data_IF_134514161936
#
_entry.id   IF_134514161936
#
_cell.length_a   1.000
_cell.length_b   1.000
_cell.length_c   1.000
_cell.angle_alpha   90.00
_cell.angle_beta   90.00
_cell.angle_gamma   90.00
#
_symmetry.space_group_name_H-M   'P 1'
#
loop_
_entity.id
_entity.type
_entity.pdbx_description
1 polymer ?
#
# COMPACT_ATOMS: atom_id res chain seq x y z
N UNK A 1 -2.75 1.74 -12.50
CA UNK A 1 -1.62 1.33 -13.18
C UNK A 1 -0.92 0.59 -12.05
N UNK A 2 -0.06 -0.29 -12.78
CA UNK A 2 0.94 -0.77 -11.60
C UNK A 2 2.26 -0.24 -11.57
N UNK A 3 2.65 -0.24 -10.81
CA UNK A 3 4.43 0.63 -10.18
C UNK A 3 5.05 0.21 -9.84
N UNK A 4 7.02 0.34 -9.20
CA UNK A 4 7.55 -0.14 -8.27
C UNK A 4 7.43 0.67 -7.16
N UNK A 5 7.64 -0.10 -5.81
CA UNK A 5 7.73 0.71 -4.73
C UNK A 5 8.25 -0.77 -3.62
N UNK A 6 9.06 0.35 -2.68
CA UNK A 6 9.38 -0.74 -1.59
C UNK A 6 8.48 -0.42 0.03
N UNK A 7 8.17 -1.20 0.19
CA UNK A 7 7.71 -1.24 1.56
C UNK A 7 8.57 -0.79 2.50
N UNK A 8 7.97 0.53 3.21
CA UNK A 8 8.87 0.63 4.36
C UNK A 8 8.36 0.50 6.06
N UNK A 9 6.93 0.80 5.94
CA UNK A 9 6.20 0.38 7.08
C UNK A 9 4.78 0.46 7.23
N UNK A 10 4.03 0.03 8.50
CA UNK A 10 3.38 0.02 8.64
C UNK A 10 2.82 0.52 10.29
N UNK A 11 2.23 1.81 10.60
CA UNK A 11 2.34 2.63 11.39
C UNK A 11 1.39 3.71 11.68
N UNK A 12 0.06 3.70 12.93
CA UNK A 12 -0.90 3.71 12.71
C UNK A 12 -2.33 3.79 12.31
N UNK A 13 -1.92 2.39 11.74
CA UNK A 13 -3.17 1.50 10.93
C UNK A 13 -2.78 2.44 9.36
N UNK A 14 -1.21 2.80 9.29
CA UNK A 14 -1.22 3.30 7.57
C UNK A 14 -0.03 2.22 7.00
N UNK A 15 -0.34 2.59 5.62
CA UNK A 15 0.84 1.65 5.31
C UNK A 15 1.59 2.86 4.09
N UNK A 16 3.23 2.47 4.39
CA UNK A 16 4.25 3.59 3.49
C UNK A 16 4.74 2.89 2.80
N UNK A 17 5.20 3.32 1.35
CA UNK A 17 5.42 2.70 0.00
C UNK A 17 6.40 4.11 -0.18
N UNK A 18 7.86 3.90 -0.54
CA UNK A 18 8.87 4.67 -1.20
C UNK A 18 8.34 3.96 -2.79
N UNK A 19 8.05 4.50 -3.37
CA UNK A 19 8.40 4.59 -4.75
C UNK A 19 9.94 5.11 -5.62
N UNK A 20 9.86 4.00 -7.00
CA UNK A 20 11.00 4.15 -7.75
C UNK A 20 11.62 5.63 -7.99
N UNK A 21 10.58 6.68 -7.82
CA UNK A 21 10.66 8.33 -8.41
C UNK A 21 11.06 8.84 -6.96
N UNK A 22 11.50 8.16 -6.07
CA UNK A 22 11.23 8.87 -4.86
C UNK A 22 10.15 9.46 -3.89
N UNK A 23 9.09 9.35 -4.74
CA UNK A 23 8.28 9.44 -4.63
C UNK A 23 7.19 8.25 -2.95
N UNK A 24 6.85 9.08 -1.80
CA UNK A 24 6.27 8.63 -0.54
C UNK A 24 5.10 8.45 -0.91
N UNK A 25 4.13 6.92 -0.25
CA UNK A 25 2.65 7.17 -0.59
C UNK A 25 2.59 6.40 0.75
N UNK A 26 1.28 6.94 1.46
CA UNK A 26 0.91 6.84 2.71
C UNK A 26 -0.72 5.52 2.11
N UNK A 27 -1.07 4.14 2.38
CA UNK A 27 -1.93 3.79 2.37
C UNK A 27 -3.07 3.93 3.30
N UNK A 28 -4.29 4.22 3.15
CA UNK A 28 -5.04 4.16 4.16
C UNK A 28 -5.65 2.18 4.75
N UNK A 29 -5.93 1.72 3.48
CA UNK A 29 -6.49 0.41 3.41
C UNK A 29 -5.27 -0.49 2.43
N UNK A 30 -5.31 -1.67 2.31
CA UNK A 30 -5.07 -2.63 2.04
C UNK A 30 -6.07 -4.21 1.44
N UNK A 31 -6.29 -4.45 0.18
CA UNK A 31 -7.31 -5.24 0.30
C UNK A 31 -6.90 -6.49 1.10
N UNK A 32 -7.92 -7.70 1.66
CA UNK A 32 -7.31 -8.29 2.75
C UNK A 32 -6.94 -9.39 1.87
N UNK A 33 -7.35 -9.95 0.43
CA UNK A 33 -6.64 -10.83 -0.38
C UNK A 33 -4.89 -11.03 -0.40
N UNK A 34 -4.71 -9.63 -0.20
CA UNK A 34 -3.31 -8.92 -0.53
C UNK A 34 -2.50 -9.27 0.78
N UNK A 35 -3.02 -8.81 1.93
CA UNK A 35 -2.47 -9.28 3.41
C UNK A 35 -2.57 -10.74 3.57
N UNK A 36 -3.44 -11.64 3.35
CA UNK A 36 -3.27 -13.12 3.49
C UNK A 36 -2.20 -13.69 2.39
N UNK A 37 -1.66 -12.70 1.98
CA UNK A 37 -0.03 -13.32 0.56
C UNK A 37 1.25 -12.37 1.47
N UNK A 38 1.18 -11.37 2.11
CA UNK A 38 1.98 -10.77 2.37
C UNK A 38 1.72 -9.56 4.14
N UNK A 39 2.04 -10.71 4.77
CA UNK A 39 1.70 -10.08 6.00
C UNK A 39 2.39 -8.76 6.59
N UNK A 40 2.12 -7.55 5.84
CA UNK A 40 2.76 -6.33 6.16
C UNK A 40 2.68 -5.81 7.30
N UNK A 41 1.64 -5.86 8.33
CA UNK A 41 1.58 -5.48 9.68
C UNK A 41 2.12 -6.11 10.86
N UNK A 42 2.48 -7.35 10.84
CA UNK A 42 3.89 -8.40 11.64
C UNK A 42 4.60 -8.57 11.11
N UNK A 43 4.61 -9.31 10.15
CA UNK A 43 5.69 -9.51 9.48
C UNK A 43 7.37 -8.52 9.11
N UNK A 44 7.76 -8.01 9.38
CA UNK A 44 8.91 -7.45 9.58
C UNK A 44 10.43 -7.34 8.24
N UNK A 45 10.27 -9.16 8.12
CA UNK A 45 11.03 -9.87 6.83
C UNK A 45 10.53 -8.88 5.26
N UNK A 46 9.17 -8.65 5.51
CA UNK A 46 8.92 -7.52 4.10
C UNK A 46 9.14 -6.06 4.05
N UNK A 47 10.05 -5.59 5.16
CA UNK A 47 10.71 -4.24 5.31
C UNK A 47 11.67 -3.93 4.71
N UNK A 48 11.93 -3.16 3.96
CA UNK A 48 12.69 -2.96 2.59
C UNK A 48 12.44 -3.96 1.59
N UNK A 49 11.56 -4.28 1.03
CA UNK A 49 11.12 -5.58 -0.28
C UNK A 49 10.14 -4.75 -1.11
N UNK A 50 11.32 -4.63 -2.15
CA UNK A 50 10.06 -3.96 -3.39
C UNK A 50 8.79 -5.01 -3.87
N UNK A 51 7.87 -4.47 -4.46
CA UNK A 51 6.89 -5.17 -4.96
C UNK A 51 6.33 -3.97 -5.78
N UNK A 52 6.34 -4.35 -7.05
CA UNK A 52 4.77 -4.35 -8.16
C UNK A 52 3.73 -4.06 -7.23
N UNK A 53 2.97 -2.88 -7.13
CA UNK A 53 2.13 -2.47 -6.65
C UNK A 53 1.01 -1.79 -7.28
N UNK A 54 -0.27 -2.17 -7.21
CA UNK A 54 -1.50 -1.48 -8.03
C UNK A 54 -2.66 -1.08 -6.72
N UNK A 55 -2.83 0.24 -6.82
CA UNK A 55 -3.41 0.57 -6.22
C UNK A 55 -4.91 1.66 -6.83
N UNK A 56 -6.04 2.11 -5.68
CA UNK A 56 -6.19 2.90 -6.51
C UNK A 56 -7.14 3.85 -5.38
N UNK A 57 -8.04 5.51 -5.92
CA UNK A 57 -8.52 6.10 -5.16
C UNK A 57 -9.82 5.85 -4.49
N UNK A 58 -10.43 5.74 -4.00
CA UNK A 58 -11.62 5.49 -3.06
C UNK A 58 -12.32 6.67 -2.66
N UNK A 59 -13.51 7.29 -2.81
CA UNK A 59 -13.88 8.28 -2.87
C UNK A 59 -14.94 7.86 -1.82
N UNK A 60 -15.23 8.15 -0.41
CA UNK A 60 -16.11 8.07 0.17
C UNK A 60 -17.99 8.43 -0.81
N UNK A 61 -18.75 7.66 -0.65
CA UNK A 61 -20.17 7.88 -1.42
C UNK A 61 -20.90 9.56 -0.40
N UNK A 62 -20.67 9.70 0.42
CA UNK A 62 -21.27 10.68 1.52
C UNK A 62 -20.00 11.78 1.70
N UNK A 63 -19.11 11.54 1.19
CA UNK A 63 -18.14 12.91 1.80
C UNK A 63 -16.76 12.92 0.53
N UNK A 64 -17.44 13.79 -0.82
CA UNK A 64 -16.85 13.47 -1.84
C UNK A 64 -15.05 14.47 -2.12
N UNK A 65 -15.36 15.34 -0.77
CA UNK A 65 -13.64 15.71 -0.77
C UNK A 65 -12.88 14.58 0.30
N UNK A 66 -13.51 13.51 0.65
CA UNK A 66 -12.95 12.59 1.83
C UNK A 66 -12.42 10.89 0.80
N UNK A 67 -11.48 11.14 -0.42
CA UNK A 67 -10.25 10.17 -0.63
C UNK A 67 -9.12 9.40 0.53
N UNK A 68 -9.87 7.89 0.05
CA UNK A 68 -8.23 7.47 0.61
C UNK A 68 -7.39 6.62 -0.44
N UNK A 69 -6.13 6.22 -0.51
CA UNK A 69 -5.39 4.79 -1.11
C UNK A 69 -5.64 3.63 -0.50
N UNK A 70 -5.89 2.72 -1.59
CA UNK A 70 -6.34 1.18 -0.96
C UNK A 70 -5.27 0.99 -2.48
N UNK A 71 -4.48 -0.11 -1.18
CA UNK A 71 -3.81 -1.59 -2.10
C UNK A 71 -4.86 -2.41 -2.62
N UNK A 72 -4.70 -3.00 -3.83
CA UNK A 72 -5.27 -3.25 -4.41
C UNK A 72 -4.75 -5.33 -5.18
N UNK A 73 -3.51 -4.89 -4.98
CA UNK A 73 -2.58 -5.78 -5.64
C UNK A 73 -0.54 -5.77 -5.27
N UNK A 74 -0.61 -6.60 -4.61
CA UNK A 74 1.03 -6.67 -4.34
C UNK A 74 1.47 -7.86 -4.68
N UNK A 75 2.96 -7.65 -5.88
CA UNK A 75 3.32 -8.92 -6.17
C UNK A 75 5.08 -8.57 -6.01
N UNK A 76 5.54 -9.25 -4.94
CA UNK A 76 7.10 -9.04 -4.97
C UNK A 76 8.19 -9.70 -6.19
N UNK A 77 8.68 -8.66 -6.12
CA UNK A 77 10.18 -8.76 -7.44
C UNK A 77 11.15 -9.75 -6.89
#
# INVERSE_FOLDING_TARGET
MMRVAEFLSFEDGFYTFLFENGEELVFDEVHPRVLKQFDLKHDESFINKSFKITFVEVSQKNDEDFVIYRVESLKQL
#
